data_IF_078705715061
#
_entry.id   IF_078705715061
#
_cell.length_a   1.000
_cell.length_b   1.000
_cell.length_c   1.000
_cell.angle_alpha   90.00
_cell.angle_beta   90.00
_cell.angle_gamma   90.00
#
_symmetry.space_group_name_H-M   'P 1'
#
loop_
_entity.id
_entity.type
_entity.pdbx_description
1 polymer ?
#
# COMPACT_ATOMS: atom_id res chain seq x y z
N UNK A 1 -17.56 -26.28 20.38
CA UNK A 1 -16.52 -25.85 19.08
C UNK A 1 -17.67 -24.29 19.17
N UNK A 2 -16.84 -23.68 18.28
CA UNK A 2 -17.46 -22.17 17.60
C UNK A 2 -18.98 -22.69 17.35
N UNK A 3 -19.61 -21.97 17.09
CA UNK A 3 -21.19 -22.54 16.64
C UNK A 3 -20.99 -22.08 14.61
N UNK A 4 -21.38 -22.58 14.03
CA UNK A 4 -21.31 -22.60 12.80
C UNK A 4 -22.60 -22.03 11.80
N UNK A 5 -21.87 -20.98 11.13
CA UNK A 5 -23.53 -20.22 10.17
C UNK A 5 -23.12 -20.36 8.85
N UNK A 6 -24.25 -21.27 7.99
CA UNK A 6 -24.25 -21.08 6.94
C UNK A 6 -24.70 -19.57 5.70
N UNK A 7 -24.16 -19.17 5.27
CA UNK A 7 -24.48 -17.94 4.31
C UNK A 7 -24.95 -18.73 2.95
N UNK A 8 -25.85 -18.48 1.99
CA UNK A 8 -26.38 -18.92 0.97
C UNK A 8 -27.30 -18.54 0.18
N UNK A 9 -26.93 -18.43 -1.31
CA UNK A 9 -27.96 -18.18 -2.20
C UNK A 9 -28.66 -19.45 -2.47
N UNK A 10 -29.94 -19.64 -2.95
CA UNK A 10 -30.59 -20.55 -3.26
C UNK A 10 -30.90 -20.48 -4.78
N UNK A 11 -30.64 -21.65 -5.68
CA UNK A 11 -30.73 -21.46 -6.77
C UNK A 11 -32.16 -23.00 -7.51
N UNK A 12 -32.63 -23.16 -8.71
CA UNK A 12 -33.25 -24.36 -8.76
C UNK A 12 -33.00 -25.57 -8.56
N UNK A 13 -31.60 -25.63 -8.56
CA UNK A 13 -31.13 -27.15 -7.74
C UNK A 13 -31.02 -27.31 -6.40
N UNK A 14 -31.71 -26.19 -5.68
CA UNK A 14 -32.06 -26.29 -4.30
C UNK A 14 -33.34 -26.49 -3.79
N UNK A 15 -33.48 -27.44 -2.86
CA UNK A 15 -32.46 -28.44 -2.23
C UNK A 15 -32.03 -29.36 -2.61
N UNK A 16 -32.64 -30.10 -2.81
CA UNK A 16 -32.72 -31.22 -3.67
C UNK A 16 -32.99 -31.34 -5.13
N UNK A 17 -32.25 -31.88 -5.85
CA UNK A 17 -33.09 -32.31 -7.43
C UNK A 17 -31.86 -33.96 -8.17
N UNK A 18 -33.27 -34.44 -8.86
CA UNK A 18 -32.79 -35.42 -8.99
C UNK A 18 -32.35 -36.92 -8.71
N UNK A 19 -32.80 -36.56 -7.55
CA UNK A 19 -32.50 -37.24 -5.80
C UNK A 19 -30.95 -37.20 -5.67
N UNK A 20 -30.72 -35.77 -5.55
CA UNK A 20 -29.14 -35.51 -5.56
C UNK A 20 -29.22 -34.16 -4.70
N UNK A 21 -28.30 -34.26 -2.98
CA UNK A 21 -28.45 -33.02 -2.42
C UNK A 21 -28.21 -31.46 -3.42
N UNK A 22 -29.10 -30.49 -3.77
CA UNK A 22 -27.98 -28.97 -3.74
C UNK A 22 -27.51 -28.66 -3.05
N UNK A 23 -26.58 -27.71 -3.80
CA UNK A 23 -25.12 -27.11 -2.82
C UNK A 23 -25.42 -26.67 -1.54
N UNK A 24 -26.75 -25.70 -1.60
CA UNK A 24 -26.90 -25.80 0.58
C UNK A 24 -27.53 -26.76 1.09
N UNK A 25 -28.24 -27.94 0.95
CA UNK A 25 -28.16 -28.62 1.58
C UNK A 25 -26.66 -30.07 1.67
N UNK A 26 -25.99 -30.14 0.72
CA UNK A 26 -24.97 -30.48 0.50
C UNK A 26 -24.03 -29.97 1.37
N UNK A 27 -23.56 -29.05 1.44
CA UNK A 27 -23.14 -27.94 2.44
C UNK A 27 -23.35 -28.09 4.46
N UNK A 28 -24.94 -28.53 4.28
CA UNK A 28 -25.37 -28.62 5.93
C UNK A 28 -25.36 -30.27 6.26
N UNK A 29 -25.30 -31.31 5.38
CA UNK A 29 -25.20 -32.68 5.57
C UNK A 29 -23.56 -32.34 6.16
N UNK A 30 -22.05 -31.78 5.40
CA UNK A 30 -21.18 -32.12 5.82
C UNK A 30 -20.59 -31.39 6.67
N UNK A 31 -21.10 -30.20 7.37
CA UNK A 31 -20.45 -28.81 7.79
C UNK A 31 -21.41 -28.87 8.84
N UNK A 32 -23.15 -29.37 9.12
CA UNK A 32 -23.72 -28.85 10.50
C UNK A 32 -23.93 -28.03 10.81
N UNK A 33 -24.28 -27.12 9.72
CA UNK A 33 -24.14 -25.32 10.48
C UNK A 33 -25.43 -25.25 11.15
N UNK A 34 -25.38 -24.48 12.49
CA UNK A 34 -26.65 -24.31 13.67
C UNK A 34 -27.59 -23.52 12.71
N UNK A 35 -27.10 -22.58 12.40
CA UNK A 35 -28.13 -21.56 11.70
C UNK A 35 -27.49 -21.14 10.10
N UNK A 36 -28.46 -21.21 9.19
CA UNK A 36 -28.62 -21.06 7.91
C UNK A 36 -29.59 -19.97 7.28
N UNK A 37 -28.54 -18.56 6.87
CA UNK A 37 -28.90 -17.41 6.38
C UNK A 37 -29.05 -17.60 4.91
N UNK A 38 -30.69 -17.55 4.60
CA UNK A 38 -31.12 -17.94 2.88
C UNK A 38 -31.33 -16.79 2.34
N UNK A 39 -30.51 -16.52 1.26
CA UNK A 39 -31.34 -15.38 -0.07
C UNK A 39 -31.95 -16.01 -0.60
N UNK A 40 -33.55 -15.07 -0.63
CA UNK A 40 -33.92 -15.86 -2.00
C UNK A 40 -34.17 -14.41 -2.87
N UNK A 41 -34.30 -14.86 -4.54
CA UNK A 41 -34.61 -13.88 -5.32
C UNK A 41 -35.88 -14.50 -4.81
N UNK A 42 -36.60 -13.19 -6.04
CA UNK A 42 -38.14 -13.47 -6.50
C UNK A 42 -38.66 -14.98 -6.75
N UNK A 43 -38.47 -15.34 -7.48
CA UNK A 43 -38.57 -16.66 -8.43
C UNK A 43 -38.21 -17.70 -7.78
N UNK A 44 -37.37 -17.67 -6.67
CA UNK A 44 -37.19 -18.52 -5.82
C UNK A 44 -38.30 -18.32 -4.31
N UNK A 45 -38.69 -17.36 -4.18
CA UNK A 45 -39.99 -16.99 -2.77
C UNK A 45 -41.05 -17.81 -3.58
N UNK A 46 -41.09 -17.48 -4.49
CA UNK A 46 -42.53 -17.89 -5.34
C UNK A 46 -42.98 -19.50 -5.28
N UNK A 47 -41.51 -20.13 -5.48
CA UNK A 47 -41.68 -21.43 -5.64
C UNK A 47 -41.75 -22.09 -3.88
N UNK A 48 -40.77 -21.45 -3.21
CA UNK A 48 -41.20 -21.61 -1.34
C UNK A 48 -42.76 -21.46 -0.80
N UNK A 49 -43.24 -20.78 -1.93
CA UNK A 49 -44.85 -20.10 -1.36
C UNK A 49 -45.57 -21.26 -1.88
N UNK A 50 -44.98 -21.76 -2.81
CA UNK A 50 -45.91 -23.04 -3.94
C UNK A 50 -46.03 -24.52 -2.97
N UNK A 51 -44.59 -24.35 -2.85
CA UNK A 51 -44.87 -25.99 -2.38
C UNK A 51 -43.59 -26.19 -1.11
N UNK A 52 -43.42 -24.81 -0.35
CA UNK A 52 -42.30 -24.77 0.93
C UNK A 52 -41.40 -26.00 0.70
N UNK A 53 -40.32 -25.81 -0.02
CA UNK A 53 -39.50 -26.81 -0.61
C UNK A 53 -38.10 -26.48 0.93
N UNK A 54 -38.32 -25.84 0.54
CA UNK A 54 -37.09 -25.29 2.07
C UNK A 54 -37.49 -25.68 3.50
N UNK A 55 -38.85 -25.17 3.71
CA UNK A 55 -39.36 -25.66 5.19
C UNK A 55 -39.48 -26.98 4.64
N UNK A 56 -39.89 -27.57 4.45
CA UNK A 56 -39.88 -29.10 4.26
C UNK A 56 -38.46 -29.58 4.62
N UNK A 57 -37.39 -28.91 3.87
CA UNK A 57 -36.20 -29.57 3.72
C UNK A 57 -35.46 -29.58 5.44
N UNK A 58 -35.83 -28.71 5.82
CA UNK A 58 -35.49 -27.89 7.40
C UNK A 58 -36.14 -29.12 8.49
N UNK A 59 -37.15 -29.24 8.23
CA UNK A 59 -38.10 -30.57 8.95
C UNK A 59 -37.67 -32.00 8.75
N UNK A 60 -37.16 -32.19 7.59
CA UNK A 60 -36.73 -33.39 7.40
C UNK A 60 -35.63 -33.62 7.86
N UNK A 61 -34.53 -32.69 7.76
CA UNK A 61 -32.77 -32.72 7.98
C UNK A 61 -33.09 -33.14 9.64
N UNK A 62 -33.93 -32.18 10.48
CA UNK A 62 -34.03 -31.57 11.76
C UNK A 62 -34.30 -32.86 12.24
N UNK A 63 -35.60 -33.64 11.75
CA UNK A 63 -36.30 -34.85 11.95
C UNK A 63 -35.07 -35.91 12.18
N UNK A 64 -33.98 -35.93 10.74
CA UNK A 64 -33.25 -36.79 10.70
C UNK A 64 -31.83 -36.86 11.51
N UNK A 65 -31.49 -35.43 11.76
CA UNK A 65 -30.07 -35.27 12.30
C UNK A 65 -30.66 -34.76 14.13
N UNK A 66 -31.44 -35.26 14.68
CA UNK A 66 -31.99 -35.24 15.91
C UNK A 66 -31.24 -34.51 16.54
N UNK A 67 -29.74 -34.39 16.89
CA UNK A 67 -28.90 -34.13 17.57
C UNK A 67 -27.64 -32.43 16.90
N UNK A 68 -27.96 -32.38 15.66
CA UNK A 68 -27.71 -31.45 14.79
C UNK A 68 -28.53 -30.57 14.01
N UNK A 69 -29.56 -30.19 14.75
CA UNK A 69 -30.58 -29.01 14.26
C UNK A 69 -30.18 -27.64 13.74
N UNK A 70 -30.46 -27.49 12.56
CA UNK A 70 -30.43 -26.61 11.45
C UNK A 70 -31.53 -25.38 11.74
N UNK A 71 -31.33 -24.12 12.28
CA UNK A 71 -32.45 -22.91 12.32
C UNK A 71 -32.37 -22.26 10.62
N UNK A 72 -33.51 -22.33 10.26
CA UNK A 72 -33.28 -21.56 8.39
C UNK A 72 -33.82 -19.98 8.99
N UNK A 73 -33.18 -19.05 8.24
CA UNK A 73 -33.77 -17.36 8.19
C UNK A 73 -33.74 -16.98 6.85
N UNK A 74 -34.58 -16.41 6.81
CA UNK A 74 -35.08 -16.39 5.19
C UNK A 74 -34.63 -14.63 5.12
N UNK A 75 -34.26 -13.95 4.24
CA UNK A 75 -34.36 -13.14 3.46
C UNK A 75 -35.32 -12.81 2.08
N UNK A 76 -36.24 -12.43 1.96
CA UNK A 76 -37.32 -12.33 1.14
C UNK A 76 -36.94 -11.28 0.16
N UNK A 77 -35.47 -11.19 -1.18
CA UNK A 77 -35.10 -9.84 -1.68
C UNK A 77 -36.15 -9.09 -2.67
N UNK A 78 -37.51 -9.74 -2.85
CA UNK A 78 -38.01 -9.66 -3.65
C UNK A 78 -37.32 -9.32 -5.49
N UNK A 79 -36.52 -9.58 -5.20
CA UNK A 79 -35.73 -9.25 -6.52
C UNK A 79 -36.48 -10.30 -8.21
N UNK A 80 -36.42 -9.85 -8.71
CA UNK A 80 -36.90 -9.50 -10.09
C UNK A 80 -35.70 -9.83 -11.10
N UNK A 81 -34.50 -8.83 -11.43
CA UNK A 81 -33.93 -9.18 -12.20
C UNK A 81 -32.73 -9.31 -11.42
N UNK A 82 -32.39 -10.56 -11.14
CA UNK A 82 -31.19 -11.53 -10.80
C UNK A 82 -29.68 -11.84 -11.23
N UNK A 83 -29.57 -10.62 -12.94
CA UNK A 83 -28.67 -10.74 -13.96
C UNK A 83 -27.85 -9.65 -13.58
N UNK A 84 -28.65 -8.05 -13.52
CA UNK A 84 -27.91 -7.55 -12.60
C UNK A 84 -27.14 -6.71 -11.70
N UNK A 85 -25.76 -7.29 -11.50
CA UNK A 85 -24.91 -7.16 -10.50
C UNK A 85 -24.85 -6.20 -9.26
N UNK A 86 -25.72 -5.01 -9.74
CA UNK A 86 -25.50 -3.77 -8.97
C UNK A 86 -27.22 -4.08 -7.96
N UNK A 87 -27.80 -3.96 -8.22
CA UNK A 87 -29.42 -4.86 -8.13
C UNK A 87 -29.35 -5.95 -6.63
N UNK A 88 -28.61 -7.15 -6.93
CA UNK A 88 -28.06 -8.22 -6.30
C UNK A 88 -26.89 -7.49 -5.25
N UNK A 89 -26.13 -6.77 -5.53
CA UNK A 89 -25.22 -6.57 -4.31
C UNK A 89 -25.58 -6.15 -3.26
N UNK A 90 -25.73 -4.97 -3.35
CA UNK A 90 -26.45 -4.13 -2.00
C UNK A 90 -27.46 -5.20 -1.39
N UNK A 91 -28.57 -5.48 -1.70
CA UNK A 91 -29.48 -6.50 -0.56
C UNK A 91 -28.48 -8.21 0.10
N UNK A 92 -27.31 -8.14 -1.03
CA UNK A 92 -26.26 -9.35 -0.48
C UNK A 92 -25.58 -8.79 0.49
N UNK A 93 -25.19 -7.69 0.31
CA UNK A 93 -24.07 -7.54 1.67
C UNK A 93 -25.15 -6.89 2.77
N UNK A 94 -26.25 -6.16 3.02
CA UNK A 94 -26.70 -5.90 3.64
C UNK A 94 -27.40 -7.16 4.45
N UNK A 95 -27.82 -7.99 3.93
CA UNK A 95 -28.16 -9.37 4.53
C UNK A 95 -26.77 -10.28 5.64
N UNK A 96 -25.60 -10.22 4.43
CA UNK A 96 -24.44 -10.64 5.28
C UNK A 96 -24.05 -10.10 6.52
N UNK A 97 -24.23 -8.79 6.32
CA UNK A 97 -24.43 -7.75 7.22
C UNK A 97 -24.82 -7.78 8.55
N UNK A 98 -25.68 -8.14 8.58
CA UNK A 98 -26.98 -8.01 9.30
C UNK A 98 -26.66 -10.12 10.36
N UNK A 99 -26.11 -11.08 9.49
CA UNK A 99 -25.46 -12.46 9.81
C UNK A 99 -24.62 -12.08 10.78
N UNK A 100 -23.62 -11.27 10.50
CA UNK A 100 -21.86 -11.26 10.90
C UNK A 100 -22.43 -10.63 12.13
N UNK A 101 -23.28 -9.51 12.22
CA UNK A 101 -24.01 -8.60 13.58
C UNK A 101 -24.72 -9.83 14.64
N UNK A 102 -25.45 -10.57 13.99
CA UNK A 102 -26.05 -11.22 14.56
C UNK A 102 -25.54 -12.14 15.51
N UNK A 103 -23.93 -13.20 14.85
CA UNK A 103 -23.44 -14.24 15.07
C UNK A 103 -21.47 -13.89 14.49
N UNK A 104 -21.46 -12.88 15.90
CA UNK A 104 -19.73 -12.17 15.95
C UNK A 104 -18.58 -12.98 16.00
N UNK A 105 -19.14 -14.27 16.78
CA UNK A 105 -17.96 -15.13 17.46
C UNK A 105 -17.76 -16.68 16.42
N UNK A 106 -18.75 -16.67 15.14
CA UNK A 106 -19.14 -17.63 14.81
C UNK A 106 -18.24 -17.85 13.88
N UNK A 107 -18.21 -19.52 13.22
CA UNK A 107 -17.65 -19.96 11.66
C UNK A 107 -18.31 -20.03 11.00
N UNK A 108 -18.46 -18.55 10.10
CA UNK A 108 -19.15 -18.62 8.48
C UNK A 108 -18.74 -19.39 7.27
N UNK A 109 -19.35 -20.48 6.81
CA UNK A 109 -19.33 -21.09 5.73
C UNK A 109 -20.51 -20.11 4.62
N UNK A 110 -20.10 -19.93 3.48
CA UNK A 110 -20.13 -19.12 2.56
C UNK A 110 -20.50 -20.11 1.28
N UNK A 111 -21.83 -20.43 0.19
CA UNK A 111 -21.78 -21.43 -0.54
C UNK A 111 -21.55 -20.69 -1.45
N UNK A 112 -20.47 -21.32 -2.12
CA UNK A 112 -20.33 -20.63 -3.67
C UNK A 112 -20.98 -20.90 -5.11
N UNK A 113 -21.38 -21.93 -4.49
CA UNK A 113 -22.14 -22.62 -5.75
C UNK A 113 -23.71 -22.56 -5.93
N UNK A 114 -24.59 -22.06 -5.28
CA UNK A 114 -25.78 -21.32 -5.59
C UNK A 114 -25.99 -20.23 -6.18
N UNK A 115 -27.15 -20.33 -6.59
CA UNK A 115 -27.25 -18.94 -7.25
C UNK A 115 -27.17 -18.35 -8.54
N UNK A 116 -27.30 -17.49 -8.83
CA UNK A 116 -27.21 -16.74 -10.44
C UNK A 116 -25.60 -16.45 -10.44
N UNK A 117 -24.71 -15.74 -11.87
CA UNK A 117 -23.15 -16.04 -11.38
C UNK A 117 -23.11 -14.91 -10.99
N UNK A 118 -24.29 -13.93 -11.16
CA UNK A 118 -23.92 -12.47 -10.11
C UNK A 118 -23.78 -13.04 -9.02
N UNK A 119 -24.39 -13.08 -8.42
CA UNK A 119 -24.81 -14.08 -6.60
C UNK A 119 -23.39 -14.47 -6.46
N UNK A 120 -23.23 -15.47 -7.22
CA UNK A 120 -22.03 -16.30 -6.58
C UNK A 120 -20.51 -15.79 -7.08
N UNK A 121 -20.78 -14.66 -8.14
CA UNK A 121 -19.58 -13.40 -7.86
C UNK A 121 -19.37 -12.89 -6.21
N UNK A 122 -20.57 -11.87 -6.02
CA UNK A 122 -20.86 -11.32 -4.33
C UNK A 122 -20.30 -12.29 -3.14
N UNK A 123 -21.04 -13.36 -3.38
CA UNK A 123 -20.46 -14.65 -2.73
C UNK A 123 -19.27 -14.84 -2.57
N UNK A 124 -18.35 -14.44 -3.63
CA UNK A 124 -16.74 -14.95 -3.50
C UNK A 124 -16.02 -13.60 -3.11
N UNK A 125 -16.36 -12.51 -3.44
CA UNK A 125 -16.01 -11.68 -3.22
C UNK A 125 -16.15 -11.11 -1.66
N UNK A 126 -17.27 -11.41 -0.78
CA UNK A 126 -17.59 -11.44 0.68
C UNK A 126 -16.62 -12.26 1.02
N UNK A 127 -16.34 -13.52 0.96
CA UNK A 127 -15.28 -15.05 1.12
C UNK A 127 -14.04 -14.23 1.43
N UNK A 128 -13.85 -13.19 0.60
CA UNK A 128 -12.55 -12.79 1.05
C UNK A 128 -11.89 -11.37 1.33
N UNK A 129 -13.43 -10.20 1.21
CA UNK A 129 -13.56 -9.19 1.61
C UNK A 129 -13.69 -9.02 3.05
N UNK A 130 -14.44 -9.66 3.76
CA UNK A 130 -15.08 -9.52 5.33
C UNK A 130 -13.77 -9.54 6.18
N UNK A 131 -14.07 -8.98 7.10
CA UNK A 131 -13.41 -9.21 8.77
C UNK A 131 -13.44 -9.65 9.49
N UNK A 132 -14.59 -10.48 9.33
CA UNK A 132 -15.23 -11.56 10.48
C UNK A 132 -14.17 -12.38 10.62
N UNK A 133 -13.42 -13.10 11.25
CA UNK A 133 -12.02 -13.90 12.08
C UNK A 133 -12.20 -15.30 10.83
N UNK A 134 -13.08 -16.24 11.01
CA UNK A 134 -13.05 -17.17 10.29
C UNK A 134 -14.28 -17.43 9.94
N UNK A 135 -14.35 -16.94 7.99
CA UNK A 135 -15.13 -17.29 7.32
C UNK A 135 -13.97 -18.08 5.73
N UNK A 136 -15.23 -19.29 5.58
CA UNK A 136 -14.93 -20.37 4.93
C UNK A 136 -15.50 -20.13 3.68
N UNK A 137 -15.16 -20.20 2.16
CA UNK A 137 -16.39 -20.42 0.83
C UNK A 137 -15.90 -21.61 0.78
N UNK A 138 -16.90 -21.95 0.39
CA UNK A 138 -17.53 -23.75 0.16
C UNK A 138 -18.09 -23.75 -1.34
N UNK A 139 -17.36 -24.43 -2.24
CA UNK A 139 -17.90 -25.03 -3.36
C UNK A 139 -17.98 -26.39 -3.46
N UNK A 140 -19.34 -26.94 -4.34
CA UNK A 140 -19.79 -27.94 -4.23
C UNK A 140 -20.36 -28.92 -6.05
N UNK A 141 -19.25 -29.96 -5.61
CA UNK A 141 -19.16 -30.19 -7.51
C UNK A 141 -20.42 -30.76 -7.73
N UNK A 142 -20.56 -30.67 -8.74
CA UNK A 142 -22.20 -31.12 -9.47
C UNK A 142 -21.51 -32.78 -8.94
N UNK A 143 -22.98 -33.35 -8.99
CA UNK A 143 -22.60 -35.04 -8.62
C UNK A 143 -22.77 -35.64 -10.20
N UNK A 144 -23.37 -34.83 -11.49
CA UNK A 144 -22.84 -35.88 -12.52
C UNK A 144 -21.56 -35.36 -13.24
N UNK A 145 -20.55 -34.75 -12.79
CA UNK A 145 -19.08 -33.99 -13.26
C UNK A 145 -18.92 -33.41 -14.99
N UNK A 146 -20.33 -33.29 -15.40
CA UNK A 146 -20.49 -32.49 -16.64
C UNK A 146 -20.56 -30.67 -15.84
N UNK A 147 -19.93 -30.00 -16.57
CA UNK A 147 -20.49 -28.16 -16.20
C UNK A 147 -21.76 -28.00 -16.62
N UNK A 148 -23.06 -28.18 -15.89
CA UNK A 148 -24.36 -28.75 -16.11
C UNK A 148 -24.66 -27.19 -16.68
N UNK A 149 -25.27 -27.45 -17.93
CA UNK A 149 -26.98 -27.02 -17.93
C UNK A 149 -27.99 -27.49 -16.74
N UNK A 150 -28.01 -26.80 -15.95
CA UNK A 150 -28.84 -26.72 -15.07
C UNK A 150 -30.29 -26.85 -15.90
N UNK A 151 -31.14 -27.81 -16.07
CA UNK A 151 -32.17 -28.01 -17.20
C UNK A 151 -33.08 -26.83 -16.26
N UNK A 152 -33.78 -26.41 -17.34
CA UNK A 152 -35.17 -25.93 -16.97
C UNK A 152 -35.91 -26.97 -15.87
N UNK A 153 -36.08 -26.40 -14.66
CA UNK A 153 -37.25 -27.33 -14.57
C UNK A 153 -38.54 -27.25 -14.92
N UNK A 154 -39.04 -27.80 -15.31
CA UNK A 154 -40.35 -28.36 -15.70
C UNK A 154 -40.55 -28.26 -13.65
N UNK A 155 -41.78 -27.22 -13.26
CA UNK A 155 -41.77 -27.74 -11.76
C UNK A 155 -43.30 -28.26 -11.81
N UNK A 156 -44.02 -28.91 -13.37
CA UNK A 156 -44.88 -29.91 -13.11
C UNK A 156 -44.27 -31.13 -12.90
N UNK A 157 -44.66 -31.39 -11.85
CA UNK A 157 -44.45 -32.41 -10.62
C UNK A 157 -43.35 -32.92 -9.97
N UNK A 158 -42.67 -31.55 -9.58
CA UNK A 158 -41.98 -31.74 -8.20
C UNK A 158 -42.69 -32.00 -7.10
N UNK A 159 -42.29 -32.92 -6.66
CA UNK A 159 -42.22 -33.50 -4.94
C UNK A 159 -41.06 -33.33 -4.07
N UNK A 160 -40.56 -32.48 -3.89
CA UNK A 160 -39.34 -32.16 -2.78
C UNK A 160 -39.18 -33.25 -1.88
N UNK A 161 -40.63 -33.89 -1.05
CA UNK A 161 -40.63 -34.85 -0.07
C UNK A 161 -40.42 -36.67 -0.55
N UNK A 162 -40.71 -36.63 -2.24
CA UNK A 162 -40.00 -37.95 -2.77
C UNK A 162 -38.98 -37.92 -3.42
N UNK A 163 -37.58 -36.62 -3.32
CA UNK A 163 -36.80 -36.26 -3.80
C UNK A 163 -36.21 -36.37 -2.59
N UNK A 164 -36.56 -36.09 -1.44
CA UNK A 164 -35.46 -36.20 0.00
C UNK A 164 -35.42 -37.44 0.29
N UNK A 165 -36.60 -38.39 0.27
CA UNK A 165 -36.73 -39.87 0.60
C UNK A 165 -36.30 -40.76 0.04
N UNK A 166 -35.66 -40.43 -1.27
CA UNK A 166 -35.07 -40.77 -2.50
C UNK A 166 -33.66 -40.82 -2.48
N UNK A 167 -33.32 -39.80 -2.11
CA UNK A 167 -31.63 -38.93 -2.01
C UNK A 167 -30.56 -39.72 -1.56
N UNK A 168 -29.97 -40.31 -3.15
CA UNK A 168 -28.58 -40.78 -3.19
C UNK A 168 -27.61 -40.37 -2.00
N UNK A 169 -27.81 -38.91 -1.57
CA UNK A 169 -26.57 -38.59 -0.72
C UNK A 169 -26.82 -38.49 0.51
N UNK A 170 -27.63 -39.49 0.64
CA UNK A 170 -27.97 -40.21 2.26
C UNK A 170 -27.20 -41.30 3.18
N UNK A 171 -26.76 -41.92 1.78
CA UNK A 171 -25.80 -43.37 1.61
C UNK A 171 -24.71 -43.28 2.31
N UNK A 172 -24.35 -43.67 2.84
CA UNK A 172 -23.44 -43.49 4.08
C UNK A 172 -21.59 -43.68 3.71
N UNK A 173 -22.17 -44.14 2.22
CA UNK A 173 -21.16 -44.42 1.71
C UNK A 173 -21.14 -43.00 0.48
N UNK A 174 -21.61 -42.01 0.60
CA UNK A 174 -21.70 -41.24 -0.57
C UNK A 174 -20.80 -39.92 -0.55
N UNK A 175 -20.51 -39.77 -1.73
CA UNK A 175 -18.72 -38.50 -1.56
C UNK A 175 -19.20 -37.32 -1.43
N UNK A 176 -18.59 -36.73 -0.26
CA UNK A 176 -18.31 -35.64 -0.17
C UNK A 176 -17.91 -34.71 -0.91
N UNK A 177 -18.78 -33.72 -2.14
CA UNK A 177 -18.14 -33.25 -3.28
C UNK A 177 -17.75 -31.86 -2.50
N UNK A 178 -18.37 -31.18 -1.71
CA UNK A 178 -17.49 -30.04 -0.70
C UNK A 178 -15.67 -29.95 -0.98
N UNK A 179 -15.67 -28.52 -1.22
CA UNK A 179 -14.07 -28.19 -1.13
C UNK A 179 -14.20 -26.33 -1.13
N UNK A 180 -13.08 -26.20 -0.44
CA UNK A 180 -12.40 -24.80 -0.15
C UNK A 180 -11.93 -24.56 -0.79
N UNK A 181 -12.09 -23.55 -1.91
CA UNK A 181 -10.80 -22.66 -3.19
C UNK A 181 -10.75 -21.50 -2.76
N UNK A 182 -9.23 -21.59 -3.09
CA UNK A 182 -8.63 -20.65 -2.05
C UNK A 182 -8.47 -19.31 -2.70
N UNK A 183 -9.42 -18.81 -3.69
CA UNK A 183 -9.52 -17.76 -4.40
C UNK A 183 -9.01 -16.78 -4.96
N UNK A 184 -7.39 -17.44 -4.95
CA UNK A 184 -6.78 -16.56 -4.90
C UNK A 184 -6.52 -15.40 -6.41
N UNK A 185 -7.33 -15.19 -7.40
CA UNK A 185 -7.19 -14.71 -8.27
C UNK A 185 -8.09 -13.25 -7.61
N UNK A 186 -8.94 -13.06 -6.74
CA UNK A 186 -9.65 -12.22 -5.85
C UNK A 186 -8.94 -11.37 -5.13
N UNK A 187 -8.63 -12.41 -4.19
CA UNK A 187 -7.44 -11.97 -3.18
C UNK A 187 -6.26 -10.85 -3.76
N UNK A 188 -5.69 -11.77 -5.35
CA UNK A 188 -4.31 -11.35 -5.49
C UNK A 188 -4.50 -9.65 -6.49
N UNK A 189 -5.95 -9.56 -7.02
CA UNK A 189 -6.15 -8.20 -7.63
C UNK A 189 -6.68 -7.24 -6.98
N UNK A 190 -7.30 -7.27 -5.81
CA UNK A 190 -7.28 -6.80 -4.55
C UNK A 190 -5.93 -5.97 -3.98
N UNK A 191 -5.49 -7.48 -3.49
CA UNK A 191 -4.09 -7.05 -2.95
C UNK A 191 -3.08 -5.89 -3.86
N UNK A 192 -3.52 -6.42 -5.18
CA UNK A 192 -2.71 -5.57 -6.14
C UNK A 192 -3.11 -4.20 -6.20
N UNK A 193 -4.31 -3.67 -6.13
CA UNK A 193 -4.63 -2.25 -6.10
C UNK A 193 -3.97 -1.75 -4.79
N UNK A 194 -4.19 -2.36 -3.60
CA UNK A 194 -3.97 -2.01 -2.36
C UNK A 194 -2.08 -1.69 -2.34
N UNK A 195 -1.18 -2.86 -2.57
CA UNK A 195 -0.26 -2.57 -2.70
C UNK A 195 0.26 -1.24 -4.04
N UNK A 196 -0.57 -1.34 -5.11
CA UNK A 196 0.17 -0.15 -6.07
C UNK A 196 -0.62 1.47 -5.55
N UNK A 197 -1.70 1.40 -4.81
CA UNK A 197 -1.20 2.29 -3.96
C UNK A 197 -0.72 3.19 -3.01
N UNK A 198 -0.45 1.90 -2.31
CA UNK A 198 0.86 2.10 -1.63
C UNK A 198 2.04 2.61 -2.24
N UNK A 199 2.23 1.69 -3.15
CA UNK A 199 3.50 2.24 -3.49
C UNK A 199 3.61 3.78 -3.92
N UNK A 200 2.97 4.12 -5.15
CA UNK A 200 2.71 5.32 -5.75
C UNK A 200 2.86 6.15 -4.28
N UNK A 201 2.35 6.28 -3.22
CA UNK A 201 2.14 7.08 -2.07
C UNK A 201 3.87 6.88 -1.53
N UNK A 202 4.86 5.87 -1.86
CA UNK A 202 5.81 5.49 -0.81
C UNK A 202 5.76 5.34 0.34
N UNK A 203 4.16 4.13 0.52
CA UNK A 203 4.14 3.99 1.98
C UNK A 203 4.72 2.90 2.35
N UNK A 204 5.86 2.81 2.48
CA UNK A 204 6.53 1.52 2.97
C UNK A 204 6.24 0.47 3.87
N UNK A 205 5.87 1.35 5.32
CA UNK A 205 5.74 0.77 6.41
C UNK A 205 4.04 0.39 6.41
N UNK A 206 3.45 0.87 6.01
CA UNK A 206 2.17 0.07 5.22
C UNK A 206 2.10 -0.98 4.29
N UNK A 207 3.28 -1.05 3.74
CA UNK A 207 3.13 -2.46 2.98
C UNK A 207 3.65 -3.42 3.39
N UNK A 208 4.84 -2.91 4.53
CA UNK A 208 5.23 -4.02 5.70
C UNK A 208 4.26 -4.61 6.30
N UNK A 209 3.11 -3.44 7.23
CA UNK A 209 1.81 -4.15 7.83
C UNK A 209 1.08 -5.10 7.28
N UNK A 210 1.15 -5.43 5.95
CA UNK A 210 0.28 -6.20 5.23
C UNK A 210 1.08 -7.51 4.38
N UNK A 211 2.07 -7.28 4.94
CA UNK A 211 3.44 -8.07 4.64
C UNK A 211 3.05 -9.88 4.51
N UNK A 212 1.65 -10.39 5.05
CA UNK A 212 1.28 -11.63 4.92
C UNK A 212 -0.13 -11.97 3.61
N UNK A 213 0.11 -10.35 2.84
CA UNK A 213 -0.81 -10.45 1.55
C UNK A 213 0.34 -9.98 0.43
N UNK A 214 1.53 -10.50 0.83
CA UNK A 214 2.72 -10.01 -0.32
C UNK A 214 3.39 -11.64 -0.71
N UNK A 215 3.61 -11.32 -2.08
CA UNK A 215 4.83 -12.80 -2.30
C UNK A 215 5.80 -12.67 -1.20
N UNK A 216 6.50 -13.85 -0.12
CA UNK A 216 7.12 -13.88 0.49
C UNK A 216 8.73 -13.25 -0.20
N UNK A 217 8.95 -13.42 -1.53
CA UNK A 217 10.19 -13.12 -1.98
C UNK A 217 10.20 -11.38 -2.42
N UNK A 218 8.91 -10.81 -2.30
CA UNK A 218 8.79 -9.32 -2.14
C UNK A 218 9.22 -8.76 -1.16
N UNK A 219 8.77 -9.04 0.48
CA UNK A 219 9.05 -8.58 1.64
C UNK A 219 10.09 -8.01 2.08
N UNK A 220 11.15 -8.88 2.22
CA UNK A 220 12.50 -8.23 2.24
C UNK A 220 12.73 -7.06 1.10
N UNK A 221 12.62 -6.67 0.36
CA UNK A 221 12.95 -5.42 -0.47
C UNK A 221 11.76 -4.07 0.45
N UNK A 222 10.60 -4.59 0.36
CA UNK A 222 9.91 -3.31 1.02
C UNK A 222 10.29 -3.02 2.38
N UNK A 223 10.99 -4.19 3.22
CA UNK A 223 11.55 -4.15 4.48
C UNK A 223 12.62 -3.13 4.23
N UNK A 224 13.38 -3.14 3.33
CA UNK A 224 14.78 -2.80 3.21
C UNK A 224 14.47 -1.25 2.74
N UNK A 225 13.13 -0.88 1.98
CA UNK A 225 12.48 0.32 1.00
C UNK A 225 12.46 1.20 2.54
N UNK A 226 11.70 0.37 3.47
CA UNK A 226 11.29 1.44 4.40
C UNK A 226 12.13 2.05 5.58
N UNK A 227 12.77 0.68 5.92
CA UNK A 227 14.10 0.60 6.96
C UNK A 227 14.71 2.23 5.80
N UNK A 228 15.21 2.40 4.73
CA UNK A 228 16.35 2.60 3.97
C UNK A 228 15.24 4.44 3.92
N UNK A 229 14.01 4.75 3.82
CA UNK A 229 13.24 5.77 3.74
C UNK A 229 12.94 6.58 5.04
N UNK A 230 13.10 5.74 6.10
CA UNK A 230 13.60 6.22 7.67
C UNK A 230 14.85 6.59 7.92
N UNK A 231 15.39 6.55 6.66
CA UNK A 231 17.31 6.63 7.29
C UNK A 231 17.86 5.67 8.36
N UNK A 232 17.44 4.53 8.15
CA UNK A 232 17.51 3.23 9.26
C UNK A 232 18.96 2.74 8.33
N UNK A 233 19.84 3.79 8.51
CA UNK A 233 20.72 3.21 7.03
C UNK A 233 22.03 1.91 7.46
N UNK A 234 21.74 1.33 8.48
CA UNK A 234 22.48 0.06 8.88
C UNK A 234 21.53 -1.13 8.65
N UNK A 235 20.26 -0.69 8.60
CA UNK A 235 19.79 -1.95 8.62
C UNK A 235 19.22 -1.94 7.33
N UNK A 236 18.68 -0.99 6.46
CA UNK A 236 18.76 -0.75 5.37
C UNK A 236 19.67 -1.56 4.83
N UNK A 237 21.01 -1.52 4.84
CA UNK A 237 22.53 -2.19 4.45
C UNK A 237 22.27 -3.93 4.32
N UNK A 238 21.95 -4.19 6.17
CA UNK A 238 22.05 -5.54 6.41
C UNK A 238 20.61 -6.00 5.11
N UNK A 239 19.67 -5.68 4.94
CA UNK A 239 18.82 -5.95 4.12
C UNK A 239 19.05 -5.72 2.80
N UNK A 240 19.76 -4.99 2.56
CA UNK A 240 20.22 -5.50 0.84
C UNK A 240 21.17 -6.37 0.52
N UNK A 241 22.11 -6.76 1.76
CA UNK A 241 22.62 -7.99 1.16
C UNK A 241 22.16 -9.30 1.08
N UNK A 242 20.62 -9.27 1.46
CA UNK A 242 19.98 -10.65 1.54
C UNK A 242 19.25 -10.48 0.05
N UNK A 243 19.06 -9.70 -0.70
CA UNK A 243 18.15 -9.29 -2.16
C UNK A 243 19.28 -10.06 -3.07
N UNK A 244 18.45 -9.97 -4.21
CA UNK A 244 19.08 -10.61 -5.20
C UNK A 244 17.96 -9.75 -6.42
N UNK A 245 18.88 -8.37 -6.47
CA UNK A 245 17.96 -7.98 -7.78
C UNK A 245 19.24 -7.46 -9.17
N UNK A 246 17.86 -7.41 -10.02
CA UNK A 246 18.86 -7.06 -11.58
C UNK A 246 19.32 -5.82 -11.58
N UNK A 247 19.39 -5.29 -10.54
CA UNK A 247 20.26 -3.96 -10.52
C UNK A 247 20.38 -3.70 -9.16
N UNK A 248 21.47 -2.86 -9.19
CA UNK A 248 22.38 -1.97 -7.35
C UNK A 248 21.36 -0.72 -7.06
N UNK A 249 21.39 -1.06 -5.62
CA UNK A 249 20.56 -0.34 -4.67
C UNK A 249 21.45 0.64 -4.34
N UNK A 250 22.80 0.39 -4.40
CA UNK A 250 24.19 1.61 -3.47
C UNK A 250 24.99 1.75 -4.96
N UNK A 251 25.50 2.28 -4.68
CA UNK A 251 27.22 3.00 -5.45
C UNK A 251 27.95 1.72 -5.23
N UNK A 252 28.69 1.23 -6.37
CA UNK A 252 29.45 -0.01 -6.03
C UNK A 252 30.84 0.64 -5.74
N UNK A 253 30.78 0.40 -4.04
CA UNK A 253 32.34 0.11 -3.47
C UNK A 253 32.67 1.53 -2.33
N UNK A 254 32.89 0.58 -1.11
CA UNK A 254 33.94 1.71 -0.25
C UNK A 254 34.42 2.77 -0.96
N UNK A 255 34.71 3.21 -1.87
CA UNK A 255 35.47 4.65 -2.43
C UNK A 255 34.03 6.01 -2.18
N UNK A 256 33.29 5.61 -1.92
CA UNK A 256 32.07 6.32 -1.88
C UNK A 256 32.53 6.86 -0.12
N UNK A 257 32.88 8.07 0.25
CA UNK A 257 32.99 8.14 1.71
C UNK A 257 31.72 8.05 2.18
N UNK A 258 31.72 8.36 3.72
CA UNK A 258 30.17 7.91 4.31
C UNK A 258 29.65 9.44 4.42
N UNK A 259 30.14 10.35 3.64
CA UNK A 259 29.13 11.64 3.50
C UNK A 259 28.69 11.34 2.13
N UNK A 260 29.19 10.98 1.16
CA UNK A 260 28.88 10.88 -0.14
C UNK A 260 26.98 10.00 0.01
N UNK A 261 27.54 8.77 0.90
CA UNK A 261 25.90 7.93 1.17
C UNK A 261 24.80 8.34 1.88
N UNK A 262 25.56 9.52 3.21
CA UNK A 262 25.06 9.88 3.56
C UNK A 262 23.77 10.84 3.27
N UNK A 263 24.86 11.98 2.19
CA UNK A 263 24.12 13.00 1.32
C UNK A 263 23.06 12.07 -0.04
N UNK A 264 23.79 10.66 -0.58
CA UNK A 264 22.76 10.68 -1.39
C UNK A 264 21.65 10.04 -0.78
N UNK A 265 21.51 9.33 0.43
CA UNK A 265 20.22 9.28 1.49
C UNK A 265 19.41 9.96 1.27
N UNK A 266 19.61 10.97 1.91
CA UNK A 266 19.23 12.47 2.10
C UNK A 266 18.39 12.71 1.04
N UNK A 267 19.44 13.16 -0.13
CA UNK A 267 18.42 13.41 -1.23
C UNK A 267 17.88 12.36 -1.89
N UNK A 268 17.47 11.28 -1.91
CA UNK A 268 16.26 10.57 -2.24
C UNK A 268 15.45 10.71 -1.63
N UNK A 269 15.44 10.97 -0.11
CA UNK A 269 14.25 11.01 0.73
C UNK A 269 13.81 12.29 0.72
N UNK A 270 14.51 13.88 0.10
CA UNK A 270 14.19 14.53 -0.11
C UNK A 270 13.03 14.44 -1.78
N UNK A 271 13.94 13.80 -2.74
CA UNK A 271 13.02 13.41 -3.59
C UNK A 271 11.67 12.99 -3.57
N UNK A 272 11.81 11.59 -2.32
CA UNK A 272 10.26 10.91 -2.28
C UNK A 272 9.41 11.68 -1.05
N UNK A 273 9.92 12.82 -1.10
CA UNK A 273 8.94 13.75 -0.19
C UNK A 273 8.13 14.51 -0.79
N UNK A 274 9.01 15.12 -2.12
CA UNK A 274 8.68 16.05 -3.37
C UNK A 274 7.43 15.47 -4.15
N UNK A 275 8.01 13.84 -4.59
CA UNK A 275 7.07 13.17 -5.52
C UNK A 275 5.81 12.68 -4.92
N UNK A 276 6.02 12.41 -3.47
CA UNK A 276 4.30 12.63 -2.73
C UNK A 276 3.56 13.72 -1.81
N UNK A 277 4.58 14.75 -2.42
CA UNK A 277 3.30 15.73 -2.14
C UNK A 277 4.01 16.44 -0.53
N UNK A 278 4.73 15.26 0.06
CA UNK A 278 5.22 15.79 1.57
C UNK A 278 6.01 17.12 2.18
N UNK A 279 5.26 18.34 1.39
CA UNK A 279 5.94 19.62 1.48
C UNK A 279 6.50 20.24 2.63
N UNK A 280 5.77 19.52 3.44
CA UNK A 280 6.27 20.75 5.05
C UNK A 280 7.63 19.61 5.40
N UNK A 281 7.85 18.52 5.44
CA UNK A 281 8.58 17.47 5.60
C UNK A 281 9.98 17.89 4.94
N UNK A 282 9.56 18.19 3.22
CA UNK A 282 10.76 18.54 2.32
C UNK A 282 10.95 19.61 2.98
N UNK A 283 10.61 21.32 3.04
CA UNK A 283 11.42 22.03 3.72
C UNK A 283 11.90 22.33 5.18
N UNK A 284 11.33 21.35 6.07
CA UNK A 284 12.21 20.90 7.26
C UNK A 284 13.39 20.66 7.08
N UNK A 285 13.51 19.28 6.29
CA UNK A 285 14.76 18.66 5.96
C UNK A 285 15.85 19.50 4.88
N UNK A 286 15.27 20.47 4.43
CA UNK A 286 16.39 21.26 3.27
C UNK A 286 17.47 21.99 3.58
N UNK A 287 17.27 22.25 5.02
CA UNK A 287 18.86 23.08 5.37
C UNK A 287 19.44 21.89 5.86
N UNK A 288 19.65 21.04 6.83
CA UNK A 288 20.88 20.22 6.80
C UNK A 288 21.43 19.31 5.45
N UNK A 289 20.87 19.00 4.37
CA UNK A 289 21.23 18.46 3.04
C UNK A 289 21.51 19.64 2.38
N UNK A 290 21.04 20.76 2.32
CA UNK A 290 22.17 22.04 2.02
C UNK A 290 23.39 22.72 2.10
N UNK A 291 23.50 22.12 3.82
CA UNK A 291 24.61 22.89 4.41
C UNK A 291 25.94 21.90 4.47
N UNK A 292 25.44 20.39 4.21
CA UNK A 292 26.42 19.31 4.05
C UNK A 292 26.97 19.31 2.53
N UNK A 293 25.99 19.92 1.56
CA UNK A 293 26.33 19.91 0.44
C UNK A 293 27.43 21.14 -0.41
N UNK A 294 27.08 22.23 0.28
CA UNK A 294 27.25 23.28 0.20
C UNK A 294 29.05 23.32 1.03
N UNK A 295 29.01 22.73 2.28
CA UNK A 295 30.61 22.41 2.54
C UNK A 295 31.51 21.96 1.82
N UNK A 296 31.05 20.59 1.21
CA UNK A 296 31.59 20.08 0.15
C UNK A 296 32.20 20.67 -1.06
N UNK A 297 30.60 21.88 -1.59
CA UNK A 297 31.36 22.44 -2.58
C UNK A 297 32.33 23.75 -2.64
N UNK A 298 32.13 24.12 -1.29
CA UNK A 298 33.04 25.42 -0.75
C UNK A 298 34.50 24.51 -0.84
N UNK A 299 34.66 23.16 0.09
CA UNK A 299 36.28 22.62 -0.01
C UNK A 299 36.68 22.47 -1.49
N UNK A 300 35.53 22.07 -2.30
CA UNK A 300 36.30 22.02 -3.93
C UNK A 300 36.59 23.29 -4.40
N UNK A 301 36.07 23.92 -4.00
CA UNK A 301 36.26 25.55 -4.83
C UNK A 301 37.55 26.65 -3.70
N UNK A 302 37.35 25.74 -2.88
CA UNK A 302 39.35 26.54 -2.19
C UNK A 302 40.56 26.10 -2.87
N UNK A 303 41.71 27.24 -2.54
CA UNK A 303 42.89 26.22 -2.95
C UNK A 303 43.25 25.91 -2.38
N UNK A 304 44.47 24.67 -2.90
CA UNK A 304 44.84 24.17 -2.12
C UNK A 304 45.86 24.55 -0.55
N UNK A 305 45.66 23.74 0.69
CA UNK A 305 46.12 24.50 1.59
C UNK A 305 45.27 25.07 2.15
N UNK A 306 43.83 25.39 1.90
CA UNK A 306 42.68 25.82 2.57
C UNK A 306 41.81 25.24 3.26
N UNK A 307 41.82 24.39 3.08
CA UNK A 307 40.84 22.94 3.33
C UNK A 307 39.99 22.93 4.44
N UNK A 308 40.74 23.68 5.50
CA UNK A 308 40.52 23.79 6.86
C UNK A 308 39.74 25.27 7.01
N UNK A 309 39.21 25.71 5.82
CA UNK A 309 38.01 26.87 6.34
C UNK A 309 36.85 26.25 6.88
N UNK A 310 36.47 24.72 6.00
CA UNK A 310 35.64 24.09 6.69
C UNK A 310 35.92 23.11 7.57
N UNK A 311 35.79 23.19 8.53
CA UNK A 311 35.86 21.88 9.83
C UNK A 311 34.65 21.03 10.46
N UNK A 312 34.74 19.64 10.20
CA UNK A 312 33.53 18.91 10.17
C UNK A 312 34.17 18.18 11.15
N UNK A 313 32.92 18.15 12.50
CA UNK A 313 33.03 17.76 13.75
C UNK A 313 32.32 16.43 14.17
N UNK A 314 32.76 15.90 14.88
CA UNK A 314 32.49 14.51 14.79
C UNK A 314 30.68 14.38 15.84
N UNK A 315 29.98 15.97 16.02
CA UNK A 315 28.74 15.77 16.55
C UNK A 315 27.92 15.97 15.32
N UNK A 316 28.65 16.02 13.85
CA UNK A 316 27.60 15.96 12.91
C UNK A 316 27.72 17.64 12.07
N UNK A 317 27.83 18.64 13.00
CA UNK A 317 28.37 20.03 12.93
C UNK A 317 28.99 20.55 11.54
N UNK A 318 28.89 21.10 11.13
CA UNK A 318 29.51 22.18 10.40
C UNK A 318 29.99 23.27 10.52
N UNK A 319 31.09 23.28 10.84
CA UNK A 319 32.02 25.13 11.21
C UNK A 319 32.72 25.74 10.26
N UNK A 320 32.70 26.88 10.00
CA UNK A 320 32.87 27.56 9.16
C UNK A 320 33.66 28.45 10.47
N UNK A 321 35.40 28.74 9.11
CA UNK A 321 36.56 28.74 10.16
C UNK A 321 36.98 30.16 9.55
N UNK A 322 36.31 31.36 10.17
CA UNK A 322 36.76 32.42 9.35
C UNK A 322 37.41 33.54 9.75
N UNK A 323 38.66 33.08 10.85
CA UNK A 323 39.81 33.05 11.33
C UNK A 323 40.89 32.65 10.45
N UNK A 324 40.75 31.42 9.81
CA UNK A 324 41.58 30.58 8.57
C UNK A 324 40.93 31.27 7.36
N UNK A 325 39.98 31.53 6.86
CA UNK A 325 39.71 32.52 5.50
C UNK A 325 40.82 33.50 5.68
N UNK A 326 40.44 34.64 6.86
CA UNK A 326 41.10 35.24 7.08
C UNK A 326 42.59 35.34 6.66
N UNK A 327 43.13 34.62 7.71
CA UNK A 327 44.20 34.38 7.83
C UNK A 327 45.00 33.89 6.30
N UNK A 328 44.19 32.76 5.33
CA UNK A 328 45.15 32.24 4.13
C UNK A 328 44.41 32.74 2.73
N UNK A 329 43.25 33.71 2.97
CA UNK A 329 42.43 33.94 1.71
C UNK A 329 41.63 35.53 2.30
N UNK A 330 42.81 36.40 2.32
CA UNK A 330 42.30 37.86 2.93
C UNK A 330 41.17 38.51 1.86
N UNK A 331 41.60 38.78 0.71
CA UNK A 331 40.90 39.29 0.31
C UNK A 331 39.42 38.43 -0.29
N UNK A 332 39.17 37.18 -0.36
CA UNK A 332 38.12 36.23 -0.33
C UNK A 332 37.04 36.52 1.24
N UNK A 333 38.18 37.05 2.60
CA UNK A 333 37.27 37.09 3.98
C UNK A 333 36.74 38.87 3.88
N UNK A 334 37.05 39.73 3.35
CA UNK A 334 36.80 41.01 3.53
C UNK A 334 35.78 41.40 1.88
N UNK A 335 36.03 39.98 0.77
CA UNK A 335 34.61 40.40 0.34
C UNK A 335 33.78 39.37 0.82
N UNK A 336 33.67 38.75 1.48
CA UNK A 336 32.41 37.89 2.47
C UNK A 336 31.79 38.74 3.00
N UNK A 337 32.98 39.75 4.10
CA UNK A 337 32.67 40.27 4.94
C UNK A 337 31.21 41.78 4.61
N UNK A 338 31.91 42.18 3.19
CA UNK A 338 30.88 43.31 2.15
C UNK A 338 29.70 42.31 1.93
N UNK A 339 29.67 41.63 1.31
CA UNK A 339 28.65 40.59 0.70
C UNK A 339 27.66 40.05 2.24
N UNK A 340 28.18 39.95 3.28
CA UNK A 340 27.39 39.45 4.26
C UNK A 340 26.75 41.11 4.94
N UNK A 341 27.14 42.05 4.78
CA UNK A 341 27.38 43.28 5.70
C UNK A 341 27.78 43.87 7.31
N UNK A 342 28.29 42.52 7.36
CA UNK A 342 28.55 42.53 8.84
C UNK A 342 30.11 41.58 9.04
N UNK A 343 31.32 42.24 9.73
CA UNK A 343 32.17 41.09 9.61
C UNK A 343 32.00 39.61 10.22
N UNK A 344 32.10 38.69 9.52
CA UNK A 344 31.63 37.11 9.58
C UNK A 344 32.96 36.32 10.69
N UNK A 345 32.53 36.02 11.92
CA UNK A 345 33.39 35.42 12.73
C UNK A 345 32.92 33.78 12.67
N UNK A 346 34.12 33.21 13.32
CA UNK A 346 33.80 31.49 13.50
C UNK A 346 32.54 31.09 13.79
N UNK A 347 31.92 30.05 13.56
CA UNK A 347 30.29 29.92 13.33
C UNK A 347 30.15 28.77 12.93
N UNK A 348 28.93 28.05 13.09
CA UNK A 348 28.25 27.33 12.77
C UNK A 348 28.06 27.65 10.83
N UNK A 349 28.46 26.60 10.09
CA UNK A 349 28.25 27.08 8.53
C UNK A 349 26.32 26.78 8.09
N UNK A 350 26.06 28.44 7.87
CA UNK A 350 24.77 28.60 8.12
C UNK A 350 24.76 28.83 6.56
N UNK A 351 23.23 28.89 5.79
CA UNK A 351 22.80 28.83 3.92
C UNK A 351 23.85 30.06 3.48
N UNK A 352 23.42 30.96 4.16
CA UNK A 352 23.35 32.78 4.01
C UNK A 352 24.97 33.18 3.98
N UNK A 353 26.03 32.18 5.19
CA UNK A 353 27.28 31.84 4.83
C UNK A 353 27.85 31.60 3.43
N UNK A 354 27.62 30.27 3.77
CA UNK A 354 28.08 29.45 2.70
C UNK A 354 27.94 29.73 1.10
N UNK A 355 26.97 30.33 0.91
CA UNK A 355 25.92 30.90 -0.49
C UNK A 355 27.13 31.90 -1.02
N UNK A 356 27.20 32.90 0.11
CA UNK A 356 27.92 34.04 -0.28
C UNK A 356 29.22 33.91 -0.54
N UNK A 357 29.99 32.57 0.05
CA UNK A 357 31.26 32.11 0.41
C UNK A 357 31.63 31.57 -1.21
N UNK A 358 30.33 30.74 -1.20
CA UNK A 358 30.50 29.89 -2.72
C UNK A 358 30.45 31.17 -3.92
N UNK A 359 29.93 32.27 -4.07
CA UNK A 359 30.07 33.31 -5.08
C UNK A 359 30.83 33.99 -5.45
N UNK A 360 32.13 34.69 -3.44
CA UNK A 360 33.52 34.92 -3.88
C UNK A 360 34.21 33.82 -4.28
N UNK A 361 34.43 32.66 -4.08
CA UNK A 361 34.91 31.90 -4.83
C UNK A 361 34.50 31.46 -6.13
N UNK A 362 33.40 31.57 -6.82
CA UNK A 362 33.06 31.53 -7.80
C UNK A 362 33.35 30.39 -9.31
N UNK A 363 33.51 29.26 -8.14
CA UNK A 363 33.50 27.56 -8.82
C UNK A 363 32.00 27.09 -9.49
N UNK A 364 30.83 28.15 -8.88
CA UNK A 364 29.70 27.52 -9.36
C UNK A 364 28.68 28.47 -10.34
N UNK A 365 28.15 27.80 -11.64
CA UNK A 365 27.18 28.31 -12.44
C UNK A 365 26.12 29.12 -11.67
N UNK A 366 25.98 30.59 -11.83
CA UNK A 366 24.91 31.78 -11.86
C UNK A 366 23.50 31.31 -11.59
N UNK A 367 23.32 29.98 -12.12
CA UNK A 367 21.94 29.63 -12.39
C UNK A 367 22.13 28.86 -10.62
N UNK A 368 23.33 28.24 -10.31
CA UNK A 368 23.45 27.27 -9.34
C UNK A 368 23.44 28.50 -7.85
N UNK A 369 24.14 29.25 -8.00
CA UNK A 369 24.20 30.51 -6.80
C UNK A 369 22.45 31.14 -6.75
N UNK A 370 22.27 31.55 -7.76
CA UNK A 370 20.61 32.12 -7.71
C UNK A 370 19.33 31.42 -7.02
N UNK A 371 19.61 29.68 -7.50
CA UNK A 371 18.88 28.94 -6.62
C UNK A 371 19.51 28.60 -5.24
N UNK A 372 20.60 28.42 -4.68
CA UNK A 372 21.14 28.46 -3.49
C UNK A 372 20.61 30.02 -2.98
N UNK A 373 20.87 31.18 -3.18
CA UNK A 373 20.04 32.12 -2.82
C UNK A 373 18.47 32.44 -2.40
N UNK A 374 17.89 31.76 -3.51
CA UNK A 374 16.29 31.61 -3.22
C UNK A 374 16.10 30.31 -2.12
N UNK A 375 16.86 29.41 -1.72
CA UNK A 375 16.71 29.24 -1.13
C UNK A 375 17.00 29.34 0.82
N UNK A 376 17.64 30.41 0.56
CA UNK A 376 17.79 30.87 1.85
C UNK A 376 16.31 31.54 2.42
N UNK A 377 15.32 32.12 1.58
CA UNK A 377 13.81 32.51 1.95
C UNK A 377 13.36 31.41 2.82
N UNK A 378 13.61 30.29 1.68
CA UNK A 378 12.51 29.03 2.56
C UNK A 378 13.40 28.64 3.77
N UNK A 379 13.90 28.91 4.01
CA UNK A 379 14.93 28.75 5.62
C UNK A 379 14.45 29.79 6.65
N UNK A 380 13.74 30.47 6.09
CA UNK A 380 13.20 31.49 6.89
C UNK A 380 12.05 30.97 6.97
N UNK A 381 10.98 30.63 6.34
CA UNK A 381 10.05 29.71 6.68
C UNK A 381 9.70 29.05 7.89
N UNK A 382 11.15 27.98 8.02
CA UNK A 382 11.02 27.28 8.66
C UNK A 382 10.98 27.89 10.27
N UNK A 383 11.40 29.17 10.82
CA UNK A 383 11.82 29.92 11.88
C UNK A 383 10.73 31.02 12.00
N UNK A 384 9.74 31.00 11.18
CA UNK A 384 8.55 32.04 11.09
C UNK A 384 7.06 31.04 11.09
N UNK A 385 6.21 31.88 11.06
CA UNK A 385 4.42 30.94 11.71
C UNK A 385 4.11 29.92 11.15
N UNK A 386 4.49 29.33 10.58
CA UNK A 386 4.69 27.73 9.73
C UNK A 386 5.02 27.00 10.78
N UNK A 387 6.35 26.94 11.19
CA UNK A 387 6.03 25.97 12.71
C UNK A 387 5.13 26.48 13.37
N UNK A 388 4.35 27.58 13.47
CA UNK A 388 3.52 27.66 14.47
C UNK A 388 1.70 28.02 13.83
N UNK A 389 1.75 28.22 12.85
CA UNK A 389 0.61 28.26 12.19
C UNK A 389 0.07 26.84 11.79
N UNK A 390 -0.70 26.45 11.91
CA UNK A 390 -1.50 24.66 11.16
C UNK A 390 -1.97 24.74 10.21
N UNK A 391 -0.50 25.11 9.30
CA UNK A 391 -1.12 25.32 7.74
C UNK A 391 -0.02 23.97 7.54
N UNK A 392 -0.65 23.64 6.63
CA UNK A 392 0.56 22.32 5.77
C UNK A 392 1.28 23.33 3.89
N UNK A 393 2.28 23.12 4.14
CA UNK A 393 3.44 23.56 3.15
C UNK A 393 3.05 23.08 1.50
N UNK A 394 2.55 23.64 0.88
CA UNK A 394 2.60 23.56 -0.41
C UNK A 394 3.09 23.83 -1.15
N UNK A 395 3.38 23.73 -2.35
CA UNK A 395 3.90 23.67 -3.65
C UNK A 395 4.31 24.88 -4.44
N UNK A 396 3.01 25.95 -4.13
CA UNK A 396 2.84 26.83 -4.44
C UNK A 396 3.13 27.72 -3.13
N UNK A 397 3.35 27.38 -2.22
CA UNK A 397 4.17 28.16 -1.24
C UNK A 397 5.47 28.07 -1.12
N UNK A 398 6.36 27.10 -1.38
CA UNK A 398 7.62 26.98 -2.15
C UNK A 398 8.04 27.75 -3.08
N UNK A 399 7.02 27.65 -4.07
CA UNK A 399 7.62 28.47 -5.41
C UNK A 399 7.57 30.05 -4.88
N UNK A 400 6.60 30.90 -3.98
CA UNK A 400 6.20 31.82 -3.56
C UNK A 400 7.59 32.36 -2.75
N UNK A 401 8.09 31.42 -1.86
CA UNK A 401 9.02 31.30 -1.12
C UNK A 401 10.39 31.82 -1.97
N UNK A 402 10.94 30.78 -2.36
CA UNK A 402 12.02 30.30 -3.55
C UNK A 402 12.33 31.33 -4.62
N UNK A 403 12.01 32.35 -4.49
CA UNK A 403 12.45 33.51 -5.46
C UNK A 403 14.00 34.10 -5.55
N UNK A 404 14.50 34.02 -6.68
CA UNK A 404 15.93 34.20 -6.94
C UNK A 404 15.92 36.26 -7.04
N UNK A 405 16.80 36.37 -7.11
CA UNK A 405 17.46 37.81 -7.78
C UNK A 405 16.46 38.61 -8.85
N UNK A 406 16.08 37.24 -10.18
CA UNK A 406 16.12 37.36 -11.44
C UNK A 406 14.34 37.41 -11.38
N UNK A 407 14.20 37.12 -10.25
CA UNK A 407 12.54 36.59 -10.26
C UNK A 407 11.90 36.42 -10.42
N UNK A 408 13.07 35.05 -10.75
CA UNK A 408 12.61 33.05 -10.89
C UNK A 408 12.29 32.39 -9.84
N UNK A 409 10.72 32.17 -9.81
CA UNK A 409 10.05 31.48 -8.14
C UNK A 409 11.01 29.25 -8.92
N UNK A 410 11.00 28.95 -8.07
CA UNK A 410 11.61 27.41 -7.79
C UNK A 410 10.71 26.77 -7.08
N UNK A 411 10.09 25.38 -7.75
CA UNK A 411 8.87 24.68 -7.16
C UNK A 411 10.34 23.41 -6.63
N UNK A 412 9.75 22.51 -5.82
CA UNK A 412 10.09 21.64 -5.30
C UNK A 412 11.00 20.63 -6.19
N UNK A 413 10.14 20.28 -7.44
CA UNK A 413 10.77 19.27 -8.40
C UNK A 413 12.22 20.05 -8.85
N UNK A 414 11.96 21.42 -9.30
CA UNK A 414 12.96 21.79 -9.52
C UNK A 414 14.13 22.38 -8.89
N UNK A 415 13.89 22.56 -7.57
CA UNK A 415 14.82 22.03 -6.44
C UNK A 415 15.48 21.20 -6.11
N UNK A 416 14.87 19.68 -6.58
CA UNK A 416 15.39 18.34 -6.28
C UNK A 416 16.07 18.33 -7.59
N UNK A 417 15.87 18.67 -8.64
CA UNK A 417 16.54 18.20 -10.08
C UNK A 417 18.28 19.16 -10.00
N UNK A 418 17.76 20.38 -9.16
CA UNK A 418 19.30 21.21 -9.58
C UNK A 418 20.11 20.61 -8.20
N UNK A 419 19.15 19.98 -7.22
CA UNK A 419 20.37 19.24 -5.80
C UNK A 419 21.14 17.94 -6.42
N UNK A 420 20.26 17.28 -7.37
CA UNK A 420 21.15 16.21 -7.81
C UNK A 420 21.98 16.46 -8.96
N UNK A 421 22.27 17.50 -9.42
CA UNK A 421 22.72 17.93 -10.58
C UNK A 421 24.13 18.52 -9.76
N UNK A 422 24.30 18.94 -8.29
CA UNK A 422 24.96 19.52 -7.62
C UNK A 422 25.86 18.47 -6.91
N UNK A 423 25.47 17.21 -6.68
CA UNK A 423 25.41 16.37 -5.80
C UNK A 423 26.77 15.65 -7.06
N UNK A 424 26.16 15.91 -8.07
CA UNK A 424 26.88 15.30 -9.21
C UNK A 424 28.12 15.46 -9.47
N UNK A 425 28.20 17.17 -9.59
CA UNK A 425 29.49 17.79 -9.91
C UNK A 425 30.46 17.64 -8.61
N UNK A 426 29.76 17.29 -6.99
CA UNK A 426 30.32 17.05 -5.61
C UNK A 426 31.23 16.17 -5.63
N UNK A 427 30.82 14.71 -6.27
CA UNK A 427 31.23 13.16 -6.18
C UNK A 427 31.21 13.15 -7.89
N UNK A 428 31.86 13.45 -8.72
CA UNK A 428 31.92 13.08 -9.99
C UNK A 428 32.46 11.28 -10.16
N UNK A 429 33.23 10.82 -9.64
CA UNK A 429 33.74 9.25 -9.33
C UNK A 429 32.46 8.71 -8.92
N UNK A 430 31.98 8.81 -7.90
CA UNK A 430 31.28 7.73 -6.98
C UNK A 430 29.65 7.99 -7.50
N UNK A 431 29.46 8.80 -7.60
CA UNK A 431 28.20 9.68 -8.03
C UNK A 431 26.99 8.90 -9.57
N UNK A 432 26.57 7.44 -9.16
CA UNK A 432 25.81 6.96 -10.42
C UNK A 432 23.88 7.50 -10.60
N UNK A 433 23.80 8.27 -11.21
CA UNK A 433 22.81 9.06 -11.37
C UNK A 433 21.30 8.23 -11.48
N UNK A 434 21.84 6.25 -11.94
CA UNK A 434 20.87 5.38 -12.03
C UNK A 434 20.20 5.19 -10.23
N UNK A 435 21.06 5.58 -9.89
CA UNK A 435 20.74 5.53 -8.34
C UNK A 435 19.63 6.94 -7.84
N UNK A 436 19.55 7.44 -8.39
CA UNK A 436 18.39 8.74 -7.98
C UNK A 436 17.16 8.38 -8.65
N UNK A 437 16.92 6.98 -9.47
CA UNK A 437 15.61 6.45 -8.96
C UNK A 437 15.41 5.15 -8.78
N UNK A 438 16.25 4.83 -7.46
CA UNK A 438 16.30 3.44 -7.09
C UNK A 438 14.98 2.88 -6.95
N UNK A 439 14.36 4.04 -5.92
CA UNK A 439 13.21 3.69 -5.49
C UNK A 439 11.69 3.19 -6.75
N UNK A 440 11.98 4.20 -7.64
CA UNK A 440 11.06 3.70 -8.64
C UNK A 440 11.42 2.06 -9.24
N UNK A 441 12.75 2.24 -9.99
CA UNK A 441 13.16 0.75 -10.03
C UNK A 441 12.57 -0.31 -9.24
N UNK A 442 12.78 -0.13 -7.53
CA UNK A 442 12.01 -0.93 -6.80
C UNK A 442 10.85 -1.26 -7.09
N UNK A 443 10.08 -0.12 -7.02
CA UNK A 443 8.35 0.26 -7.19
C UNK A 443 8.49 -0.92 -8.43
N UNK A 444 8.70 -0.53 -9.80
CA UNK A 444 8.61 -1.27 -11.15
C UNK A 444 8.75 -3.02 -10.53
N UNK A 445 10.08 -2.96 -10.11
CA UNK A 445 10.40 -4.65 -9.72
C UNK A 445 9.14 -5.46 -9.09
N UNK A 446 8.85 -4.65 -8.01
CA UNK A 446 7.21 -5.16 -6.76
C UNK A 446 6.28 -5.41 -7.81
N UNK A 447 5.92 -4.07 -8.78
CA UNK A 447 4.64 -4.63 -9.52
C UNK A 447 5.04 -5.34 -11.05
N UNK A 448 5.67 -5.89 -10.97
CA UNK A 448 6.02 -6.81 -12.24
C UNK A 448 5.74 -8.04 -11.20
N UNK A 449 5.73 -8.48 -10.10
CA UNK A 449 5.80 -9.87 -9.18
C UNK A 449 4.39 -9.75 -8.59
N UNK A 450 3.89 -9.10 -8.87
CA UNK A 450 2.37 -8.93 -8.30
C UNK A 450 1.34 -9.40 -9.02
#
# INVERSE_FOLDING_TARGET
MAERVLFTCVGTSDPVREMRDGSMLHIMRHYRPEKVYIFLSKEMEDFEKADRRLEKTFCFVNEKWADDTAEAVYEYSGLFNVADMDAVADPLFAFFEKMIRENPDSQVLINLSSGTPQMKTVLAQLAVSSRHGDIRGIQVANPSGKSGKSGRTNEDGYDVQLELELNEDEAPDAPNRCSEPRLFAIQRDRARAQIGSLLARRDYRALEAIGDQLPPDILPLIRHLAARNDLQTEEAYKLARTLSLPFKLYPAKRAAGEEYRELSEYYLLLRNLQLTGRYSEFVLRLNPFLTHLMARQIEMSLPEGAEDVIERRTDGWIKFRADVLQRKLPAAADELDRRCKVYVTDRELSLRVGVRLLRVLGRLPEHVLCTLEACESLNSMQRNPTAHQLHAVTDEDIKRACVDGNQKAYGADELVRIFGGMLEKAYPEVCDKALFTVYDRCGDHIAQRL
#
